data_IF_703788910039
#
_entry.id   IF_703788910039
#
_cell.length_a   1.000
_cell.length_b   1.000
_cell.length_c   1.000
_cell.angle_alpha   90.00
_cell.angle_beta   90.00
_cell.angle_gamma   90.00
#
_symmetry.space_group_name_H-M   'P 1'
#
loop_
_entity.id
_entity.type
_entity.pdbx_description
1 polymer ?
#
# COMPACT_ATOMS: atom_id res chain seq x y z
N UNK A 1 -35.68 4.82 36.19
CA UNK A 1 -35.79 3.72 35.65
C UNK A 1 -34.72 4.61 34.11
N UNK A 2 -33.25 3.69 34.77
CA UNK A 2 -32.49 5.02 33.83
C UNK A 2 -31.97 3.89 32.46
N UNK A 3 -31.76 4.36 31.17
CA UNK A 3 -31.72 3.63 30.05
C UNK A 3 -30.31 4.27 29.88
N UNK A 4 -28.92 3.29 29.61
CA UNK A 4 -28.11 3.93 29.60
C UNK A 4 -27.93 4.17 27.92
N UNK A 5 -26.60 5.17 27.83
CA UNK A 5 -26.36 5.69 26.63
C UNK A 5 -25.61 4.99 25.83
N UNK A 6 -25.47 4.01 24.93
CA UNK A 6 -24.40 3.36 24.00
C UNK A 6 -23.71 4.36 23.57
N UNK A 7 -22.00 4.38 24.37
CA UNK A 7 -20.83 4.99 23.57
C UNK A 7 -20.84 4.50 22.72
N UNK A 8 -20.24 4.51 21.44
CA UNK A 8 -19.52 3.87 20.84
C UNK A 8 -18.44 4.67 20.61
N UNK A 9 -17.62 3.65 21.58
CA UNK A 9 -16.39 3.51 21.35
C UNK A 9 -15.97 2.34 20.37
N UNK A 10 -15.40 3.04 19.24
CA UNK A 10 -14.62 2.56 18.09
C UNK A 10 -13.86 0.84 18.96
N UNK A 11 -14.75 -0.14 17.80
CA UNK A 11 -13.87 -1.35 18.59
C UNK A 11 -12.13 -0.96 17.54
N UNK A 12 -11.05 -0.81 18.73
CA UNK A 12 -9.79 -0.78 17.51
C UNK A 12 -9.63 -2.92 17.12
N UNK A 13 -9.29 -2.38 15.37
CA UNK A 13 -9.21 -3.24 14.93
C UNK A 13 -8.21 -3.97 15.69
N UNK A 14 -8.42 -5.68 16.56
CA UNK A 14 -7.06 -6.48 17.13
C UNK A 14 -7.05 -7.18 15.51
N UNK A 15 -6.33 -7.01 15.27
CA UNK A 15 -5.48 -7.83 14.15
C UNK A 15 -5.39 -8.96 14.74
N UNK A 16 -6.38 -10.31 14.79
CA UNK A 16 -6.31 -11.49 14.87
C UNK A 16 -5.03 -12.13 13.83
N UNK A 17 -4.00 -11.98 13.87
CA UNK A 17 -2.95 -12.72 13.21
C UNK A 17 -3.54 -14.08 13.14
N UNK A 18 -4.17 -14.91 12.67
CA UNK A 18 -4.16 -16.08 12.43
C UNK A 18 -2.85 -17.06 11.95
N UNK A 19 -2.69 -18.08 12.65
CA UNK A 19 -1.50 -18.78 12.88
C UNK A 19 -1.80 -19.79 12.08
N UNK A 20 -1.31 -19.39 10.78
CA UNK A 20 -0.81 -20.55 9.72
C UNK A 20 -0.27 -19.97 8.63
N UNK A 21 0.81 -19.25 8.75
CA UNK A 21 1.51 -18.48 7.38
C UNK A 21 2.85 -18.91 7.02
N UNK A 22 3.33 -18.98 5.69
CA UNK A 22 4.68 -19.51 5.72
C UNK A 22 5.61 -18.61 5.81
N UNK A 23 6.77 -18.72 7.18
CA UNK A 23 7.59 -17.51 7.55
C UNK A 23 7.32 -16.11 7.16
N UNK A 24 6.69 -15.15 7.80
CA UNK A 24 7.00 -14.05 6.61
C UNK A 24 7.82 -13.49 6.85
N UNK A 25 8.40 -13.28 5.51
CA UNK A 25 9.97 -12.44 4.98
C UNK A 25 9.22 -10.92 5.43
N UNK A 26 9.60 -10.15 6.74
CA UNK A 26 9.66 -8.45 6.61
C UNK A 26 10.48 -8.22 6.09
N UNK A 27 10.78 -6.88 5.14
CA UNK A 27 11.60 -6.22 4.28
C UNK A 27 12.45 -6.43 5.22
N UNK A 28 13.00 -6.02 6.50
CA UNK A 28 14.14 -5.51 7.63
C UNK A 28 14.26 -7.05 6.90
N UNK A 29 13.97 -8.23 7.38
CA UNK A 29 14.78 -9.03 7.69
C UNK A 29 15.38 -9.60 5.74
N UNK A 30 14.28 -9.33 5.05
CA UNK A 30 15.03 -9.18 3.95
C UNK A 30 16.00 -8.73 3.67
N UNK A 31 16.09 -7.41 3.41
CA UNK A 31 17.36 -6.23 3.48
C UNK A 31 18.51 -6.78 3.90
N UNK A 32 18.72 -7.64 5.52
CA UNK A 32 19.73 -7.88 6.32
C UNK A 32 20.39 -8.70 5.69
N UNK A 33 19.60 -9.92 5.15
CA UNK A 33 20.23 -11.22 4.47
C UNK A 33 20.89 -10.26 2.94
N UNK A 34 19.97 -10.02 2.30
CA UNK A 34 20.68 -9.43 1.13
C UNK A 34 21.98 -8.86 1.04
N UNK A 35 22.42 -7.79 2.21
CA UNK A 35 23.27 -7.06 3.13
C UNK A 35 24.27 -8.06 3.44
N UNK A 36 24.24 -9.06 4.05
CA UNK A 36 25.00 -9.89 4.69
C UNK A 36 25.64 -10.95 3.17
N UNK A 37 25.05 -11.34 1.93
CA UNK A 37 25.20 -11.70 0.78
C UNK A 37 26.52 -10.90 -0.09
N UNK A 38 25.54 -9.12 0.14
CA UNK A 38 26.95 -8.24 -0.48
C UNK A 38 27.70 -8.01 -0.33
N UNK A 39 28.36 -8.36 1.43
CA UNK A 39 29.36 -8.20 2.29
C UNK A 39 30.00 -9.62 1.92
N UNK A 40 29.48 -10.54 1.13
CA UNK A 40 30.43 -11.99 1.30
C UNK A 40 30.59 -12.87 2.33
N UNK A 41 29.38 -12.51 3.60
CA UNK A 41 29.18 -13.43 4.98
C UNK A 41 28.54 -14.65 4.77
N UNK A 42 27.46 -14.52 3.73
CA UNK A 42 26.79 -15.80 3.30
C UNK A 42 26.76 -15.67 1.81
N UNK A 43 26.75 -16.67 0.69
CA UNK A 43 26.15 -16.74 -0.44
C UNK A 43 24.80 -16.50 -0.86
N UNK A 44 24.82 -16.47 -2.06
CA UNK A 44 22.83 -16.88 -1.95
C UNK A 44 22.63 -18.08 -2.01
N UNK A 45 23.74 -19.06 -2.51
CA UNK A 45 23.04 -20.56 -2.43
C UNK A 45 23.18 -21.16 -1.00
N UNK A 46 24.14 -20.96 -0.03
CA UNK A 46 24.25 -20.92 1.42
C UNK A 46 22.82 -20.12 2.00
N UNK A 47 22.13 -19.00 1.66
CA UNK A 47 21.00 -18.03 2.43
C UNK A 47 19.77 -19.04 1.76
N UNK A 48 19.79 -19.53 0.43
CA UNK A 48 18.45 -20.07 -0.31
C UNK A 48 18.54 -21.71 0.49
N UNK A 49 19.59 -22.38 0.91
CA UNK A 49 19.77 -23.57 1.59
C UNK A 49 19.24 -23.16 3.06
N UNK A 50 19.50 -21.88 3.75
CA UNK A 50 19.28 -21.73 5.13
C UNK A 50 18.55 -21.48 5.33
N UNK A 51 17.39 -20.94 4.62
CA UNK A 51 16.49 -20.10 5.02
C UNK A 51 14.94 -20.84 4.32
N UNK A 52 15.23 -22.14 3.51
CA UNK A 52 13.77 -22.41 2.56
C UNK A 52 13.84 -21.93 1.13
N UNK A 53 14.73 -20.94 1.06
CA UNK A 53 14.64 -20.49 -0.23
C UNK A 53 15.01 -20.48 -1.36
N UNK A 54 14.03 -20.22 -2.74
CA UNK A 54 14.96 -20.29 -4.06
C UNK A 54 15.70 -19.41 -3.98
N UNK A 55 16.91 -19.86 -4.78
CA UNK A 55 18.20 -19.37 -5.25
C UNK A 55 17.62 -18.27 -5.96
N UNK A 56 16.26 -17.75 -7.03
CA UNK A 56 16.12 -17.16 -7.69
C UNK A 56 15.13 -16.02 -7.11
N UNK A 57 14.50 -16.43 -6.09
CA UNK A 57 14.15 -15.38 -4.88
C UNK A 57 15.06 -14.30 -4.62
N UNK A 58 16.05 -15.19 -3.81
CA UNK A 58 17.45 -14.81 -3.42
C UNK A 58 18.24 -13.16 -4.17
N UNK A 59 18.48 -13.83 -5.68
CA UNK A 59 18.82 -13.02 -6.99
C UNK A 59 17.48 -12.03 -6.74
N UNK A 60 16.31 -12.25 -7.32
CA UNK A 60 15.56 -11.19 -7.18
C UNK A 60 15.37 -10.01 -6.08
N UNK A 61 15.73 -10.30 -5.31
CA UNK A 61 15.99 -9.37 -3.66
C UNK A 61 17.13 -8.65 -3.80
N UNK A 62 18.43 -9.29 -4.04
CA UNK A 62 19.97 -8.17 -4.22
C UNK A 62 19.41 -7.68 -5.94
N UNK A 63 18.64 -8.09 -6.91
CA UNK A 63 18.41 -6.55 -7.80
C UNK A 63 17.55 -5.53 -7.30
N UNK A 64 16.69 -6.05 -7.19
CA UNK A 64 15.61 -5.12 -6.27
C UNK A 64 15.79 -4.23 -4.78
N UNK A 65 17.16 -4.55 -4.20
CA UNK A 65 17.59 -4.00 -3.52
C UNK A 65 18.73 -2.83 -3.61
N UNK A 66 19.60 -3.10 -4.99
CA UNK A 66 20.51 -2.61 -5.79
C UNK A 66 19.27 -1.40 -6.56
N UNK A 67 18.41 -1.57 -7.16
CA UNK A 67 17.76 -1.10 -7.95
C UNK A 67 17.33 0.05 -7.38
N UNK A 68 16.43 -0.09 -6.14
CA UNK A 68 15.72 0.62 -5.44
C UNK A 68 16.79 1.37 -4.10
N UNK A 69 17.71 1.06 -4.45
CA UNK A 69 18.68 1.24 -2.96
C UNK A 69 19.16 2.65 -4.41
N UNK A 70 19.63 2.30 -5.77
CA UNK A 70 20.12 3.09 -6.74
C UNK A 70 19.34 4.44 -6.58
N UNK A 71 17.87 3.62 -7.15
CA UNK A 71 16.84 5.12 -7.16
C UNK A 71 16.95 5.85 -5.86
N UNK A 72 16.68 5.29 -4.49
CA UNK A 72 16.46 6.06 -3.63
C UNK A 72 18.27 7.29 -3.41
N UNK A 73 19.24 6.66 -3.33
CA UNK A 73 20.01 7.61 -3.80
C UNK A 73 20.11 8.71 -4.37
N UNK A 74 19.44 8.14 -5.91
CA UNK A 74 19.53 9.58 -6.62
C UNK A 74 18.26 10.54 -6.84
N UNK A 75 17.42 9.99 -6.11
CA UNK A 75 16.19 11.06 -6.23
C UNK A 75 16.83 11.69 -4.20
N UNK A 76 16.25 12.75 -4.06
CA UNK A 76 16.66 14.00 -2.95
C UNK A 76 15.49 13.49 -2.04
N UNK A 77 15.13 13.57 -0.59
CA UNK A 77 13.90 12.59 0.15
C UNK A 77 13.19 13.73 0.22
N UNK A 78 13.17 14.89 0.06
CA UNK A 78 12.55 16.35 -1.14
C UNK A 78 11.42 15.92 -2.15
N UNK A 79 12.31 15.38 -3.04
CA UNK A 79 11.75 15.51 -4.04
C UNK A 79 10.73 14.06 -4.30
N UNK A 80 11.13 13.08 -3.51
CA UNK A 80 9.89 12.06 -3.14
C UNK A 80 8.94 12.18 -2.59
N UNK A 81 9.20 12.92 -1.54
CA UNK A 81 7.83 13.55 -1.06
C UNK A 81 6.83 14.89 -1.82
N UNK A 82 7.85 15.30 -2.48
CA UNK A 82 7.14 16.29 -3.93
C UNK A 82 6.51 15.66 -4.81
N UNK A 83 6.62 14.73 -5.23
CA UNK A 83 6.54 14.05 -6.26
C UNK A 83 4.93 13.19 -5.88
N UNK A 84 4.83 12.33 -4.48
CA UNK A 84 3.82 11.91 -3.83
C UNK A 84 2.69 12.81 -3.61
N UNK A 85 2.61 14.15 -3.09
CA UNK A 85 1.83 15.17 -2.62
C UNK A 85 1.66 16.37 -4.59
N UNK A 86 2.34 16.11 -5.70
CA UNK A 86 2.00 16.15 -6.49
C UNK A 86 1.15 15.59 -7.30
N UNK A 87 0.97 14.43 -6.96
CA UNK A 87 0.29 13.21 -7.65
C UNK A 87 -0.97 13.22 -6.81
N UNK A 88 -0.91 13.12 -5.29
CA UNK A 88 -2.13 13.26 -4.57
C UNK A 88 -2.82 14.36 -4.80
N UNK A 89 -2.73 15.62 -5.77
CA UNK A 89 -2.64 16.65 -5.23
C UNK A 89 -3.81 16.63 -6.83
N UNK A 90 -3.30 15.73 -8.02
CA UNK A 90 -3.94 15.46 -9.31
C UNK A 90 -5.07 14.68 -8.78
N UNK A 91 -5.02 14.02 -8.03
CA UNK A 91 -5.79 12.51 -8.00
C UNK A 91 -7.29 13.54 -7.26
N UNK A 92 -6.88 14.05 -6.38
CA UNK A 92 -7.67 14.87 -5.39
C UNK A 92 -8.21 15.47 -6.40
N UNK A 93 -7.83 16.68 -7.41
CA UNK A 93 -8.40 17.61 -8.37
C UNK A 93 -9.52 16.55 -9.18
N UNK A 94 -8.97 15.13 -9.87
CA UNK A 94 -9.79 14.56 -10.78
C UNK A 94 -11.04 14.10 -10.01
N UNK A 95 -10.84 13.59 -8.24
CA UNK A 95 -11.92 12.91 -7.26
C UNK A 95 -12.97 14.01 -7.53
N UNK A 96 -12.49 15.81 -7.18
CA UNK A 96 -13.26 16.90 -7.19
C UNK A 96 -13.99 17.27 -8.70
N UNK A 97 -13.66 16.99 -9.81
CA UNK A 97 -14.33 16.41 -10.69
C UNK A 97 -15.03 15.92 -11.27
N UNK A 98 -14.85 14.70 -10.83
CA UNK A 98 -15.75 13.43 -11.03
C UNK A 98 -16.92 13.88 -10.01
N UNK A 99 -16.80 14.35 -8.91
CA UNK A 99 -17.83 14.22 -8.34
C UNK A 99 -18.71 15.72 -8.49
N UNK A 100 -18.11 16.51 -8.93
CA UNK A 100 -19.17 17.58 -10.12
C UNK A 100 -20.07 16.94 -10.83
N UNK A 101 -19.53 15.90 -11.53
CA UNK A 101 -20.21 15.68 -12.82
C UNK A 101 -21.36 14.22 -12.30
N UNK A 102 -20.95 13.81 -11.06
CA UNK A 102 -22.33 13.64 -10.34
C UNK A 102 -23.35 14.47 -10.04
N UNK A 103 -22.81 15.38 -9.48
CA UNK A 103 -23.97 16.68 -8.61
C UNK A 103 -24.62 16.82 -9.92
N UNK A 104 -23.81 17.06 -11.05
CA UNK A 104 -24.92 18.07 -12.55
C UNK A 104 -25.73 16.61 -13.23
N UNK A 105 -24.81 15.69 -13.05
CA UNK A 105 -26.24 14.22 -13.53
C UNK A 105 -27.40 14.10 -12.25
N UNK A 106 -26.95 14.42 -10.76
CA UNK A 106 -27.91 14.28 -10.18
C UNK A 106 -29.04 14.96 -10.25
N UNK A 107 -28.82 16.73 -10.49
CA UNK A 107 -29.68 17.50 -11.08
C UNK A 107 -30.28 17.64 -11.88
N UNK A 108 -29.67 17.04 -13.07
CA UNK A 108 -30.46 16.66 -14.30
C UNK A 108 -31.72 16.02 -14.06
N UNK A 109 -31.54 14.37 -13.53
CA UNK A 109 -32.12 13.83 -13.37
C UNK A 109 -33.33 14.04 -12.48
N UNK A 110 -32.96 15.04 -11.39
CA UNK A 110 -34.15 15.57 -11.01
C UNK A 110 -35.28 16.29 -11.55
N UNK A 111 -34.62 17.87 -12.43
CA UNK A 111 -35.71 17.72 -13.44
C UNK A 111 -36.13 17.32 -14.22
N UNK A 112 -35.62 16.44 -14.88
CA UNK A 112 -36.15 15.30 -15.44
C UNK A 112 -37.23 14.59 -15.55
N UNK A 113 -36.99 14.69 -14.03
CA UNK A 113 -38.04 13.48 -13.39
C UNK A 113 -37.44 11.81 -13.77
N UNK A 114 -36.54 11.41 -13.76
CA UNK A 114 -35.97 10.34 -14.30
C UNK A 114 -35.02 9.86 -12.87
N UNK A 115 -35.03 8.35 -12.77
CA UNK A 115 -34.26 7.66 -11.74
C UNK A 115 -33.10 7.72 -12.06
N UNK A 116 -31.95 7.29 -11.24
CA UNK A 116 -30.72 7.78 -11.03
C UNK A 116 -29.99 6.28 -12.28
N UNK A 117 -29.28 6.06 -12.67
CA UNK A 117 -28.65 5.42 -13.28
C UNK A 117 -28.19 4.23 -12.48
N UNK A 118 -27.49 3.12 -12.44
CA UNK A 118 -27.36 1.67 -11.35
C UNK A 118 -26.13 2.91 -10.47
N UNK A 119 -25.79 2.19 -9.69
CA UNK A 119 -24.50 2.30 -8.85
C UNK A 119 -24.60 3.69 -8.25
N UNK A 120 -25.39 4.70 -8.84
CA UNK A 120 -25.47 6.11 -8.08
C UNK A 120 -26.58 6.44 -7.41
N UNK A 121 -26.06 6.66 -5.79
CA UNK A 121 -27.53 7.28 -4.71
C UNK A 121 -27.27 8.51 -4.82
N UNK A 122 -28.73 8.92 -4.29
CA UNK A 122 -28.90 9.89 -3.91
C UNK A 122 -27.66 10.30 -2.90
#
# INVERSE_FOLDING_TARGET
MSKPKAAITSPAVEIETDADSPQRWTAKRKAALVIDILQGKTTAAEAARQHALTLAEVEQWKEDFITQGTEALRSHPRDLAQQFEAREKTLLAKVGELTLHVDVLKKAHRYLGKDLPEGISW
#
